data_IF_131966854606
#
_entry.id   IF_131966854606
#
_cell.length_a   1.000
_cell.length_b   1.000
_cell.length_c   1.000
_cell.angle_alpha   90.00
_cell.angle_beta   90.00
_cell.angle_gamma   90.00
#
_symmetry.space_group_name_H-M   'P 1'
#
loop_
_entity.id
_entity.type
_entity.pdbx_description
1 polymer ?
#
# COMPACT_ATOMS: atom_id res chain seq x y z
N UNK A 1 -85.55 9.27 49.33
CA UNK A 1 -84.70 10.85 48.41
C UNK A 1 -83.20 10.28 48.48
N UNK A 2 -83.25 10.42 47.07
CA UNK A 2 -82.30 11.09 46.35
C UNK A 2 -80.84 11.65 46.74
N UNK A 3 -79.84 11.10 45.84
CA UNK A 3 -78.54 11.61 45.58
C UNK A 3 -77.58 11.34 46.47
N UNK A 4 -76.51 10.08 45.70
CA UNK A 4 -74.96 10.96 45.60
C UNK A 4 -74.75 9.58 44.46
N UNK A 5 -74.52 9.36 43.44
CA UNK A 5 -73.67 8.82 42.90
C UNK A 5 -73.52 9.87 41.30
N UNK A 6 -72.47 10.47 41.31
CA UNK A 6 -71.83 10.90 39.96
C UNK A 6 -70.37 11.67 40.44
N UNK A 7 -68.83 11.15 40.56
CA UNK A 7 -68.09 11.97 40.35
C UNK A 7 -66.55 10.66 40.99
N UNK A 8 -66.36 9.94 39.78
CA UNK A 8 -64.82 9.35 39.59
C UNK A 8 -64.68 8.52 38.49
N UNK A 9 -64.91 9.25 37.22
CA UNK A 9 -64.69 8.83 35.81
C UNK A 9 -63.88 9.48 34.86
N UNK A 10 -63.27 11.06 35.41
CA UNK A 10 -62.58 11.61 34.42
C UNK A 10 -60.92 11.59 35.31
N UNK A 11 -60.71 10.88 35.71
CA UNK A 11 -59.62 11.42 36.48
C UNK A 11 -58.40 9.89 36.05
N UNK A 12 -59.36 8.89 35.52
CA UNK A 12 -58.30 7.69 34.78
C UNK A 12 -58.37 7.77 33.20
N UNK A 13 -58.91 8.83 32.46
CA UNK A 13 -58.23 9.47 31.18
C UNK A 13 -57.06 9.93 30.81
N UNK A 14 -57.07 10.97 32.00
CA UNK A 14 -55.94 11.72 31.91
C UNK A 14 -54.83 10.87 31.76
N UNK A 15 -54.33 10.11 33.36
CA UNK A 15 -53.26 9.49 33.57
C UNK A 15 -53.03 8.13 32.02
N UNK A 16 -53.78 7.84 31.39
CA UNK A 16 -53.52 6.79 30.44
C UNK A 16 -52.89 7.52 29.21
N UNK A 17 -53.36 8.98 29.07
CA UNK A 17 -52.34 9.43 28.18
C UNK A 17 -51.38 10.33 28.00
N UNK A 18 -51.01 10.42 29.41
CA UNK A 18 -49.44 10.72 29.41
C UNK A 18 -48.72 10.19 29.55
N UNK A 19 -48.63 8.88 29.88
CA UNK A 19 -47.90 7.26 30.02
C UNK A 19 -47.81 7.04 28.55
N UNK A 20 -49.00 6.91 28.18
CA UNK A 20 -48.79 6.56 26.36
C UNK A 20 -47.61 7.74 25.63
N UNK A 21 -47.77 9.17 26.10
CA UNK A 21 -46.64 10.01 25.04
C UNK A 21 -45.22 10.09 26.13
N UNK A 22 -45.02 9.43 27.00
CA UNK A 22 -43.71 9.18 27.86
C UNK A 22 -43.40 7.77 27.26
N UNK A 23 -44.17 6.45 26.73
CA UNK A 23 -43.57 5.62 26.02
C UNK A 23 -43.49 6.27 24.86
N UNK A 24 -43.95 6.64 23.77
CA UNK A 24 -43.47 7.03 22.71
C UNK A 24 -42.50 7.96 22.24
N UNK A 25 -42.41 8.80 23.08
CA UNK A 25 -40.95 9.76 23.46
C UNK A 25 -39.07 8.64 23.68
N UNK A 26 -39.72 7.79 24.78
CA UNK A 26 -38.42 7.18 25.31
C UNK A 26 -38.43 6.04 23.74
N UNK A 27 -38.97 5.78 22.80
CA UNK A 27 -38.97 4.54 21.97
C UNK A 27 -38.41 5.23 21.22
N UNK A 28 -38.51 6.71 20.36
CA UNK A 28 -37.65 7.61 19.54
C UNK A 28 -36.79 8.37 19.76
N UNK A 29 -36.42 8.26 21.50
CA UNK A 29 -34.61 8.49 21.44
C UNK A 29 -34.39 7.55 21.93
N UNK A 30 -34.42 6.17 22.24
CA UNK A 30 -33.93 5.11 22.03
C UNK A 30 -33.06 4.45 20.56
N UNK A 31 -34.57 4.82 19.76
CA UNK A 31 -34.11 4.43 18.20
C UNK A 31 -33.42 5.56 17.91
N UNK A 32 -33.08 6.69 17.95
CA UNK A 32 -32.55 7.99 17.15
C UNK A 32 -31.17 7.82 17.82
N UNK A 33 -30.78 7.29 19.36
CA UNK A 33 -29.32 7.11 19.63
C UNK A 33 -29.38 5.55 19.37
N UNK A 34 -29.83 4.66 19.19
CA UNK A 34 -29.00 3.60 18.62
C UNK A 34 -28.68 4.15 16.90
N UNK A 35 -29.07 4.44 16.22
CA UNK A 35 -29.15 4.97 14.70
C UNK A 35 -28.11 5.91 14.75
N UNK A 36 -27.81 6.50 15.81
CA UNK A 36 -26.50 7.61 15.88
C UNK A 36 -25.64 6.62 16.46
N UNK A 37 -25.60 5.98 16.99
CA UNK A 37 -24.34 5.31 17.63
C UNK A 37 -23.91 4.32 16.38
N UNK A 38 -24.70 3.32 16.01
CA UNK A 38 -24.64 2.56 14.19
C UNK A 38 -23.52 3.17 13.44
N UNK A 39 -24.64 5.32 13.00
CA UNK A 39 -23.61 5.89 12.29
C UNK A 39 -22.45 6.12 12.57
N UNK A 40 -22.01 6.46 13.87
CA UNK A 40 -20.74 6.43 14.39
C UNK A 40 -19.75 5.31 14.55
N UNK A 41 -20.12 4.17 15.02
CA UNK A 41 -19.33 2.85 14.15
C UNK A 41 -19.08 2.66 13.00
N UNK A 42 -19.92 3.04 11.55
CA UNK A 42 -19.76 2.73 10.62
C UNK A 42 -18.83 3.83 9.92
N UNK A 43 -18.85 5.38 10.63
CA UNK A 43 -17.86 5.97 10.08
C UNK A 43 -16.56 5.90 10.57
N UNK A 44 -16.12 5.45 12.02
CA UNK A 44 -15.21 5.03 12.42
C UNK A 44 -14.29 3.80 11.93
N UNK A 45 -15.16 2.76 11.67
CA UNK A 45 -15.08 1.34 10.94
C UNK A 45 -14.56 1.94 9.20
N UNK A 46 -15.10 2.79 8.93
CA UNK A 46 -14.57 3.93 7.58
C UNK A 46 -13.28 4.57 7.43
N UNK A 47 -13.12 5.06 8.88
CA UNK A 47 -11.84 5.75 8.88
C UNK A 47 -10.53 5.06 9.01
N UNK A 48 -10.71 4.01 9.53
CA UNK A 48 -9.90 2.64 9.70
C UNK A 48 -9.34 2.12 8.27
N UNK A 49 -10.52 1.65 7.66
CA UNK A 49 -10.48 1.22 5.98
C UNK A 49 -9.47 2.11 5.22
N UNK A 50 -10.33 3.46 5.01
CA UNK A 50 -9.95 4.37 3.95
C UNK A 50 -8.01 4.91 4.33
N UNK A 51 -7.93 4.23 5.49
CA UNK A 51 -6.63 4.21 5.86
C UNK A 51 -5.76 3.49 5.84
N UNK A 52 -6.34 2.19 5.77
CA UNK A 52 -5.48 1.32 5.50
C UNK A 52 -5.16 0.73 3.56
N UNK A 53 -6.42 1.48 3.02
CA UNK A 53 -6.74 1.46 1.78
C UNK A 53 -5.83 2.54 0.83
N UNK A 54 -5.04 2.94 2.02
CA UNK A 54 -4.01 4.53 1.88
C UNK A 54 -5.10 5.24 0.70
N UNK A 55 -6.24 5.73 1.19
CA UNK A 55 -6.79 6.74 0.32
C UNK A 55 -6.27 7.55 0.26
N UNK A 56 -5.54 8.62 1.41
CA UNK A 56 -5.44 9.53 1.43
C UNK A 56 -3.88 10.16 0.64
N UNK A 57 -3.45 8.44 0.82
CA UNK A 57 -1.87 8.70 0.28
C UNK A 57 -1.76 9.44 -1.24
N UNK A 58 -3.05 8.80 -2.03
CA UNK A 58 -2.96 8.81 -3.38
C UNK A 58 -4.12 10.21 -3.67
N UNK A 59 -4.92 10.72 -2.96
CA UNK A 59 -6.11 11.48 -2.85
C UNK A 59 -5.74 13.26 -2.15
N UNK A 60 -4.33 13.26 -2.13
CA UNK A 60 -3.73 14.12 -1.56
C UNK A 60 -2.63 14.60 -2.02
N UNK A 61 -2.33 16.11 -2.69
CA UNK A 61 -1.41 16.49 -3.38
C UNK A 61 0.05 16.78 -2.21
N UNK A 62 1.20 16.43 -2.70
CA UNK A 62 2.20 17.15 -1.82
C UNK A 62 1.92 18.93 -1.05
N UNK A 63 2.01 18.57 0.31
CA UNK A 63 1.28 20.28 1.27
C UNK A 63 0.27 21.13 0.46
N UNK A 64 -0.73 19.65 -0.28
CA UNK A 64 -2.00 19.74 -0.59
C UNK A 64 -3.06 19.55 0.59
N UNK A 65 -3.96 19.56 0.56
CA UNK A 65 -5.50 19.21 1.67
C UNK A 65 -5.60 18.37 1.58
N UNK A 66 -5.76 17.23 2.70
CA UNK A 66 -6.16 16.17 2.97
C UNK A 66 -7.34 15.51 2.14
N UNK A 67 -7.35 15.09 1.38
CA UNK A 67 -8.31 13.60 0.48
C UNK A 67 -8.89 15.14 -0.79
N UNK A 68 -8.27 16.16 -1.16
CA UNK A 68 -8.58 17.15 -2.01
C UNK A 68 -8.35 17.11 -3.45
N UNK A 69 -7.87 15.56 -3.48
CA UNK A 69 -6.75 15.27 -5.06
C UNK A 69 -5.16 16.04 -5.17
N UNK A 70 -5.48 16.40 -6.55
CA UNK A 70 -4.54 17.30 -7.24
C UNK A 70 -2.98 16.43 -7.24
N UNK A 71 -2.94 14.81 -6.78
CA UNK A 71 -1.68 14.81 -6.75
C UNK A 71 -1.30 14.02 -8.29
N UNK A 72 -0.29 14.24 -8.92
CA UNK A 72 0.26 13.70 -10.30
C UNK A 72 0.97 12.59 -10.19
N UNK A 73 0.65 11.30 -10.73
CA UNK A 73 0.71 10.20 -10.53
C UNK A 73 1.76 10.20 -12.43
N UNK A 74 3.04 9.90 -12.22
CA UNK A 74 3.70 9.36 -13.69
C UNK A 74 3.56 8.20 -13.95
N UNK A 75 2.88 7.92 -14.92
CA UNK A 75 2.84 6.46 -15.95
C UNK A 75 3.61 6.00 -17.46
N UNK A 76 4.11 5.29 -17.69
CA UNK A 76 4.18 5.30 -19.14
C UNK A 76 3.06 5.69 -20.19
N UNK A 77 2.06 5.91 -19.86
CA UNK A 77 0.54 5.83 -20.11
C UNK A 77 0.36 7.55 -20.05
N UNK A 78 1.26 8.36 -19.13
CA UNK A 78 0.98 9.43 -19.47
C UNK A 78 0.83 10.12 -17.64
N UNK A 79 0.78 11.27 -17.28
CA UNK A 79 0.23 11.77 -16.08
C UNK A 79 -1.05 11.73 -15.72
N UNK A 80 -1.42 10.88 -14.27
CA UNK A 80 -2.78 10.63 -14.20
C UNK A 80 -2.64 12.28 -12.87
N UNK A 81 -4.06 12.86 -12.28
CA UNK A 81 -4.05 13.54 -11.76
C UNK A 81 -5.53 13.29 -10.51
N UNK A 82 -5.01 12.69 -9.34
CA UNK A 82 -6.23 12.54 -8.39
C UNK A 82 -7.07 13.38 -8.15
N UNK A 83 -8.24 12.82 -8.04
CA UNK A 83 -9.40 13.54 -7.95
C UNK A 83 -9.64 13.90 -6.42
N UNK A 84 -10.41 14.87 -6.12
CA UNK A 84 -11.00 15.13 -4.96
C UNK A 84 -12.16 14.65 -4.57
N UNK A 85 -11.91 13.54 -3.36
CA UNK A 85 -12.77 12.73 -2.79
C UNK A 85 -13.45 13.54 -1.51
N UNK A 86 -13.23 14.67 -1.31
CA UNK A 86 -14.21 15.16 -0.45
C UNK A 86 -15.18 15.40 -0.32
N UNK A 87 -16.21 15.61 0.46
CA UNK A 87 -17.77 15.95 -0.15
C UNK A 87 -18.38 17.20 -0.30
N UNK A 88 -17.43 17.97 -0.76
CA UNK A 88 -17.72 18.75 -1.67
C UNK A 88 -18.87 18.51 -2.70
N UNK A 89 -19.68 19.46 -2.98
CA UNK A 89 -20.97 19.29 -3.80
C UNK A 89 -20.47 19.22 -5.59
N UNK A 90 -19.38 20.50 -5.72
CA UNK A 90 -19.19 20.83 -7.20
C UNK A 90 -17.52 19.96 -7.67
N UNK A 91 -17.15 19.61 -6.63
CA UNK A 91 -15.03 19.33 -6.78
C UNK A 91 -14.74 18.12 -6.11
N UNK A 92 -16.05 17.27 -5.47
CA UNK A 92 -15.57 16.22 -4.52
C UNK A 92 -16.51 15.47 -5.29
N UNK A 93 -16.72 14.14 -3.87
CA UNK A 93 -17.93 13.38 -3.99
C UNK A 93 -19.19 13.55 -3.35
N UNK A 94 -19.90 14.74 -3.02
CA UNK A 94 -20.74 15.43 -1.79
C UNK A 94 -22.30 15.23 -2.55
N UNK A 95 -22.61 14.59 -3.62
CA UNK A 95 -23.46 14.55 -4.51
C UNK A 95 -23.45 13.06 -5.00
N UNK A 96 -22.89 12.34 -4.28
CA UNK A 96 -22.15 10.87 -4.43
C UNK A 96 -23.32 10.27 -3.60
N UNK A 97 -24.00 9.03 -4.45
CA UNK A 97 -24.86 7.91 -3.21
C UNK A 97 -24.21 6.93 -3.31
N UNK A 98 -24.14 5.99 -1.81
CA UNK A 98 -23.63 5.07 -1.48
C UNK A 98 -23.02 3.74 -2.91
N UNK A 99 -24.26 4.03 -4.04
CA UNK A 99 -24.04 3.35 -5.18
C UNK A 99 -23.00 3.89 -5.98
N UNK A 100 -22.95 4.94 -6.34
CA UNK A 100 -22.53 5.91 -7.04
C UNK A 100 -20.87 5.46 -6.62
N UNK A 101 -20.45 5.28 -5.48
CA UNK A 101 -19.18 4.86 -4.42
C UNK A 101 -18.39 3.55 -5.13
N UNK A 102 -19.97 2.31 -4.59
CA UNK A 102 -19.61 0.87 -4.81
C UNK A 102 -19.21 0.81 -6.65
N UNK A 103 -20.04 1.62 -7.07
CA UNK A 103 -19.36 1.59 -8.42
C UNK A 103 -18.09 1.42 -8.94
N UNK A 104 -17.60 2.72 -8.42
CA UNK A 104 -16.30 3.15 -8.39
C UNK A 104 -15.33 2.47 -8.20
N UNK A 105 -15.57 1.75 -6.77
CA UNK A 105 -14.69 0.70 -6.14
C UNK A 105 -14.44 -0.43 -6.66
N UNK A 106 -15.97 -0.93 -7.04
CA UNK A 106 -16.16 -2.66 -7.69
C UNK A 106 -15.78 -2.64 -8.85
N UNK A 107 -16.18 -2.04 -9.91
CA UNK A 107 -16.34 -2.08 -11.02
C UNK A 107 -16.05 -0.89 -11.94
N UNK A 108 -14.94 0.37 -10.96
CA UNK A 108 -13.91 1.10 -11.66
C UNK A 108 -14.81 1.88 -12.61
N UNK A 109 -15.92 2.46 -12.41
CA UNK A 109 -16.74 3.84 -13.01
C UNK A 109 -17.17 4.39 -12.44
N UNK A 110 -16.64 5.60 -12.81
CA UNK A 110 -17.29 7.10 -12.27
C UNK A 110 -19.16 7.27 -12.22
N UNK A 111 -19.79 8.20 -11.46
CA UNK A 111 -20.45 8.54 -11.34
C UNK A 111 -21.38 8.93 -12.56
N UNK A 112 -20.48 9.27 -13.57
CA UNK A 112 -20.78 10.11 -14.88
C UNK A 112 -20.69 9.02 -16.13
N UNK A 113 -20.51 7.35 -16.29
CA UNK A 113 -20.53 6.60 -16.44
C UNK A 113 -19.09 6.25 -17.22
N UNK A 114 -18.24 6.91 -17.33
CA UNK A 114 -16.56 7.12 -17.42
C UNK A 114 -16.17 5.74 -16.98
N UNK A 115 -15.53 5.07 -17.52
CA UNK A 115 -14.39 4.16 -17.08
C UNK A 115 -13.28 4.44 -16.81
N UNK A 116 -12.67 4.24 -15.28
CA UNK A 116 -11.91 4.05 -14.84
C UNK A 116 -10.18 3.76 -15.16
N UNK A 117 -9.30 4.30 -14.94
CA UNK A 117 -8.15 4.12 -15.50
C UNK A 117 -7.22 3.04 -14.16
N UNK A 118 -6.64 1.84 -14.31
CA UNK A 118 -6.15 0.92 -13.52
C UNK A 118 -5.01 1.75 -12.62
N UNK A 119 -5.02 2.91 -13.06
CA UNK A 119 -4.09 3.53 -11.72
C UNK A 119 -4.57 3.45 -10.55
N UNK A 120 -6.03 3.97 -10.43
CA UNK A 120 -6.96 3.27 -9.27
C UNK A 120 -7.07 2.40 -9.22
N UNK A 121 -6.75 1.40 -8.09
CA UNK A 121 -6.40 -0.17 -8.28
C UNK A 121 -8.16 -0.92 -7.97
N UNK A 122 -8.47 -0.68 -8.78
CA UNK A 122 -10.33 -1.21 -8.70
C UNK A 122 -10.32 -2.91 -9.34
N UNK A 123 -9.42 -2.93 -9.73
CA UNK A 123 -8.65 -4.17 -10.05
C UNK A 123 -8.52 -5.11 -9.21
N UNK A 124 -8.38 -4.08 -7.55
CA UNK A 124 -7.94 -5.28 -6.80
C UNK A 124 -8.88 -4.86 -5.56
N UNK A 125 -10.10 -3.31 -5.36
CA UNK A 125 -10.87 -2.64 -4.81
C UNK A 125 -12.14 -3.70 -5.15
N UNK A 126 -12.21 -4.71 -6.06
CA UNK A 126 -13.27 -5.40 -6.30
C UNK A 126 -13.43 -5.88 -5.71
N UNK A 127 -12.35 -6.94 -4.93
CA UNK A 127 -12.50 -7.74 -3.81
C UNK A 127 -12.92 -7.22 -2.51
N UNK A 128 -13.32 -5.71 -2.34
CA UNK A 128 -13.52 -4.96 -0.79
C UNK A 128 -14.99 -5.51 -1.05
N UNK A 129 -15.50 -5.85 0.34
CA UNK A 129 -17.22 -5.96 0.39
C UNK A 129 -17.90 -4.62 0.57
N UNK A 130 -18.84 -4.96 0.42
CA UNK A 130 -19.93 -3.90 0.03
C UNK A 130 -20.70 -3.36 1.54
N UNK A 131 -20.14 -3.85 2.88
CA UNK A 131 -20.46 -3.50 3.88
C UNK A 131 -18.82 -2.11 4.07
N UNK A 132 -17.62 -2.77 3.75
CA UNK A 132 -16.10 -2.00 4.26
C UNK A 132 -16.32 -0.82 3.06
N UNK A 133 -17.27 -0.77 1.69
CA UNK A 133 -17.21 0.20 1.08
C UNK A 133 -17.97 1.70 1.36
N UNK A 134 -19.07 1.11 2.17
CA UNK A 134 -20.54 1.73 2.29
C UNK A 134 -19.49 2.37 4.00
N UNK A 135 -19.11 2.06 4.59
CA UNK A 135 -18.56 2.44 5.40
C UNK A 135 -17.95 3.20 5.10
N UNK A 136 -16.72 3.35 4.60
CA UNK A 136 -15.41 4.32 3.79
C UNK A 136 -16.56 5.20 3.39
N UNK A 137 -17.52 5.08 2.50
CA UNK A 137 -18.01 6.26 1.90
C UNK A 137 -18.88 7.31 3.08
N UNK A 138 -19.15 6.41 4.37
CA UNK A 138 -19.88 7.28 5.39
C UNK A 138 -18.81 7.98 5.85
N UNK A 139 -17.59 7.39 5.92
CA UNK A 139 -15.97 8.57 6.28
C UNK A 139 -15.67 9.48 5.74
N UNK A 140 -15.58 9.52 4.10
CA UNK A 140 -15.68 10.31 3.06
C UNK A 140 -16.77 11.14 3.44
N UNK A 141 -17.65 11.20 3.55
CA UNK A 141 -19.02 11.91 3.52
C UNK A 141 -19.00 12.72 5.30
N UNK A 142 -18.40 12.36 6.00
CA UNK A 142 -17.83 13.32 7.48
C UNK A 142 -16.61 13.60 7.52
N UNK A 143 -16.18 14.23 6.07
CA UNK A 143 -14.70 14.84 6.11
C UNK A 143 -15.91 16.23 6.17
N UNK A 144 -14.77 17.29 6.23
CA UNK A 144 -14.74 18.76 5.98
C UNK A 144 -14.67 18.66 4.28
N UNK A 145 -15.74 19.45 3.50
CA UNK A 145 -15.72 19.47 2.09
C UNK A 145 -14.78 20.76 1.82
N UNK A 146 -14.20 20.52 0.95
CA UNK A 146 -12.93 20.81 0.30
C UNK A 146 -13.06 21.74 -1.21
N UNK A 147 -13.45 22.76 -1.56
CA UNK A 147 -13.29 23.10 -2.69
C UNK A 147 -12.45 23.31 -3.49
N UNK A 148 -11.65 22.12 -4.46
CA UNK A 148 -10.11 22.34 -4.88
C UNK A 148 -10.93 21.58 -6.45
N UNK A 149 -10.67 22.04 -7.40
CA UNK A 149 -11.10 22.03 -9.06
C UNK A 149 -9.38 21.23 -9.55
N UNK A 150 -9.17 20.21 -9.75
CA UNK A 150 -8.32 19.46 -10.10
C UNK A 150 -7.83 19.41 -11.64
N UNK A 151 -6.73 19.99 -12.33
CA UNK A 151 -6.71 19.43 -13.70
C UNK A 151 -7.02 18.30 -14.50
N UNK A 152 -7.19 18.33 -15.37
CA UNK A 152 -7.57 16.99 -15.96
C UNK A 152 -6.32 16.00 -16.23
N UNK A 153 -6.60 14.88 -16.48
CA UNK A 153 -5.36 13.94 -16.48
C UNK A 153 -4.58 14.31 -17.60
N UNK A 154 -3.58 14.16 -18.15
CA UNK A 154 -2.42 14.25 -19.83
C UNK A 154 -2.23 12.82 -19.90
N UNK A 155 -2.97 11.96 -20.91
CA UNK A 155 -2.94 11.11 -20.66
C UNK A 155 -2.98 10.85 -22.52
N UNK A 156 -1.15 9.94 -22.62
CA UNK A 156 -1.42 9.66 -24.14
C UNK A 156 -2.29 9.32 -25.15
N UNK A 157 -2.35 9.42 -26.43
CA UNK A 157 -3.00 8.74 -26.98
C UNK A 157 -2.15 7.39 -27.92
N UNK A 158 -2.77 6.49 -27.56
CA UNK A 158 -3.89 5.82 -27.87
C UNK A 158 -4.56 5.76 -26.36
N UNK A 159 -4.17 5.52 -25.40
CA UNK A 159 -4.27 5.16 -24.07
C UNK A 159 -5.71 5.86 -23.50
N UNK A 160 -5.78 7.58 -24.19
CA UNK A 160 -6.89 8.15 -23.30
C UNK A 160 -8.13 7.71 -23.97
N UNK A 161 -8.29 6.94 -24.84
CA UNK A 161 -9.76 6.31 -25.62
C UNK A 161 -10.45 5.24 -24.49
N UNK A 162 -11.62 5.77 -24.27
CA UNK A 162 -12.35 4.56 -23.31
C UNK A 162 -12.88 3.31 -24.35
N UNK A 163 -13.00 3.39 -25.47
CA UNK A 163 -13.12 2.48 -26.51
C UNK A 163 -11.90 1.24 -26.03
N UNK A 164 -10.71 1.35 -26.14
CA UNK A 164 -10.05 0.95 -25.76
C UNK A 164 -10.04 0.60 -24.63
N UNK A 165 -10.31 1.45 -23.55
CA UNK A 165 -9.61 0.67 -21.77
C UNK A 165 -11.45 -0.05 -21.78
N UNK A 166 -12.20 0.23 -22.60
CA UNK A 166 -13.15 -0.96 -22.32
C UNK A 166 -12.69 -2.29 -22.83
N UNK A 167 -12.21 -2.36 -23.96
CA UNK A 167 -11.27 -3.60 -24.20
C UNK A 167 -10.25 -4.24 -23.67
N UNK A 168 -9.21 -3.07 -22.76
CA UNK A 168 -8.90 -3.37 -22.41
C UNK A 168 -8.67 -4.08 -20.41
N UNK A 169 -10.69 -3.73 -20.34
CA UNK A 169 -10.84 -4.18 -18.69
C UNK A 169 -11.92 -5.52 -19.57
N UNK A 170 -12.26 -5.93 -20.54
CA UNK A 170 -12.29 -6.97 -20.94
C UNK A 170 -11.52 -8.07 -20.57
N UNK A 171 -10.67 -7.46 -21.39
CA UNK A 171 -9.25 -9.12 -21.44
C UNK A 171 -8.74 -9.19 -20.05
N UNK A 172 -8.78 -8.14 -19.17
CA UNK A 172 -7.98 -7.99 -18.14
C UNK A 172 -8.48 -7.81 -16.70
N UNK A 173 -9.64 -7.42 -16.70
CA UNK A 173 -10.08 -6.85 -15.61
C UNK A 173 -11.55 -8.13 -15.04
N UNK A 174 -11.01 -8.94 -14.00
CA UNK A 174 -12.03 -10.32 -13.34
C UNK A 174 -12.67 -9.55 -12.18
N UNK A 175 -13.91 -9.27 -12.52
CA UNK A 175 -14.71 -8.78 -12.02
C UNK A 175 -15.07 -9.79 -10.42
N UNK A 176 -15.32 -9.32 -9.00
CA UNK A 176 -15.92 -10.25 -8.00
C UNK A 176 -15.06 -9.92 -6.44
N UNK A 177 -15.94 -9.88 -5.60
CA UNK A 177 -16.04 -9.77 -4.29
C UNK A 177 -15.38 -10.72 -3.38
N UNK A 178 -13.94 -10.58 -2.76
CA UNK A 178 -13.22 -11.86 -1.96
C UNK A 178 -14.20 -12.50 -1.71
N UNK A 179 -14.32 -13.72 -1.61
CA UNK A 179 -14.76 -15.31 -1.45
C UNK A 179 -13.66 -16.04 -0.21
N UNK A 180 -14.13 -16.34 1.17
CA UNK A 180 -13.17 -17.16 2.00
C UNK A 180 -12.58 -18.64 1.44
N UNK A 181 -11.22 -18.92 1.63
CA UNK A 181 -10.89 -20.13 1.60
C UNK A 181 -11.43 -20.98 2.77
N UNK A 182 -12.66 -21.73 2.33
CA UNK A 182 -13.17 -22.49 3.68
C UNK A 182 -11.69 -23.66 4.07
N UNK A 183 -10.79 -23.57 3.31
CA UNK A 183 -10.15 -24.63 4.07
C UNK A 183 -9.00 -24.07 4.79
N UNK A 184 -9.08 -22.50 5.41
CA UNK A 184 -8.34 -21.77 5.76
C UNK A 184 -8.94 -21.06 6.77
N UNK A 185 -8.01 -20.56 8.43
CA UNK A 185 -9.15 -20.15 9.16
C UNK A 185 -9.18 -18.96 8.57
N UNK A 186 -10.28 -18.34 9.60
CA UNK A 186 -11.21 -16.96 9.71
C UNK A 186 -9.83 -15.91 9.33
N UNK A 187 -8.62 -16.02 10.10
CA UNK A 187 -7.28 -15.48 10.42
C UNK A 187 -6.55 -15.25 9.43
N UNK A 188 -6.23 -16.25 8.44
CA UNK A 188 -5.44 -16.52 7.08
C UNK A 188 -6.76 -15.37 6.31
N UNK A 189 -7.98 -15.76 6.25
CA UNK A 189 -8.63 -14.77 5.36
C UNK A 189 -9.01 -13.75 5.36
N UNK A 190 -9.05 -12.88 6.76
CA UNK A 190 -8.93 -11.63 6.99
C UNK A 190 -7.82 -11.34 6.28
N UNK A 191 -6.55 -12.01 6.41
CA UNK A 191 -5.19 -11.61 5.88
C UNK A 191 -5.33 -11.59 4.40
N UNK A 192 -5.75 -12.56 4.13
CA UNK A 192 -6.21 -12.38 2.66
C UNK A 192 -6.56 -11.51 1.76
N UNK A 193 -7.40 -11.27 2.51
CA UNK A 193 -8.93 -10.03 2.48
C UNK A 193 -8.58 -8.53 2.38
N UNK A 194 -7.60 -8.14 3.57
CA UNK A 194 -6.85 -7.28 3.46
C UNK A 194 -6.13 -6.94 2.47
N UNK A 195 -4.82 -7.85 2.60
CA UNK A 195 -3.93 -7.86 1.10
C UNK A 195 -4.18 -7.95 0.06
N UNK A 196 -4.92 -8.60 -0.61
CA UNK A 196 -5.79 -8.56 -1.98
C UNK A 196 -6.38 -7.79 -2.89
N UNK A 197 -6.89 -7.11 -1.85
CA UNK A 197 -8.37 -6.12 -1.47
C UNK A 197 -8.13 -4.23 -1.42
N UNK A 198 -7.97 -3.98 0.18
CA UNK A 198 -7.90 -2.85 0.63
C UNK A 198 -6.40 -2.48 0.22
N UNK A 199 -5.03 -3.64 0.83
CA UNK A 199 -3.78 -3.11 0.90
C UNK A 199 -3.55 -3.15 -1.17
N UNK A 200 -4.15 -3.64 -1.37
CA UNK A 200 -3.62 -4.20 -2.99
C UNK A 200 -2.16 -3.83 -3.48
N UNK A 201 -1.59 -5.00 -2.50
CA UNK A 201 -0.44 -5.28 -2.82
C UNK A 201 -0.14 -5.74 -4.10
N UNK A 202 -0.77 -6.45 -4.55
CA UNK A 202 -1.03 -6.59 -5.88
C UNK A 202 -0.42 -5.74 -7.21
N UNK A 203 -0.90 -4.94 -6.62
CA UNK A 203 -1.11 -3.54 -7.20
C UNK A 203 0.50 -3.41 -7.83
N UNK A 204 1.80 -3.43 -7.09
CA UNK A 204 3.02 -3.25 -7.06
C UNK A 204 3.67 -4.53 -7.09
N UNK A 205 3.45 -5.61 -5.88
CA UNK A 205 4.20 -6.72 -6.08
C UNK A 205 3.72 -7.49 -7.43
N UNK A 206 3.28 -7.48 -8.41
CA UNK A 206 3.12 -8.55 -9.52
C UNK A 206 3.78 -7.77 -10.65
N UNK A 207 4.24 -8.59 -11.60
CA UNK A 207 4.52 -8.27 -12.80
C UNK A 207 3.79 -7.74 -13.45
N UNK A 208 3.73 -6.60 -14.78
CA UNK A 208 2.97 -6.29 -15.61
C UNK A 208 3.39 -6.66 -16.43
N UNK A 209 2.48 -6.50 -17.63
CA UNK A 209 2.56 -6.76 -19.17
C UNK A 209 2.70 -5.71 -19.90
N UNK A 210 2.80 -5.21 -21.14
CA UNK A 210 2.91 -4.06 -22.07
C UNK A 210 1.93 -3.25 -21.69
N UNK A 211 0.76 -3.99 -21.46
CA UNK A 211 -0.47 -3.20 -21.67
C UNK A 211 -0.87 -2.29 -20.06
N UNK A 212 0.49 -2.41 -19.26
CA UNK A 212 0.00 -2.26 -17.65
C UNK A 212 -0.99 -3.48 -16.65
N UNK A 213 -1.61 -4.27 -17.44
CA UNK A 213 -1.60 -5.33 -16.51
C UNK A 213 -0.81 -6.01 -16.28
N UNK A 214 -1.61 -6.95 -15.10
CA UNK A 214 -1.31 -8.02 -13.82
C UNK A 214 -1.02 -9.01 -14.61
N UNK A 215 0.42 -9.65 -14.69
CA UNK A 215 0.19 -11.14 -14.94
C UNK A 215 -0.55 -12.60 -14.32
N UNK A 216 -0.24 -12.14 -12.89
CA UNK A 216 -1.18 -13.11 -12.02
C UNK A 216 -1.38 -12.63 -10.32
N UNK A 217 -1.97 -13.02 -9.90
CA UNK A 217 -2.28 -12.59 -8.26
C UNK A 217 -1.27 -13.59 -7.20
N UNK A 218 0.22 -13.87 -7.56
CA UNK A 218 1.09 -14.38 -6.40
C UNK A 218 1.89 -13.73 -5.98
N UNK A 219 1.87 -12.30 -6.50
CA UNK A 219 2.70 -11.41 -6.13
C UNK A 219 4.64 -11.67 -5.98
N UNK A 220 4.34 -11.74 -7.60
CA UNK A 220 5.75 -12.62 -7.89
C UNK A 220 6.91 -11.47 -7.70
N UNK A 221 6.62 -10.24 -7.71
CA UNK A 221 7.39 -9.00 -7.79
C UNK A 221 7.24 -8.43 -9.38
N UNK A 222 7.73 -7.17 -9.11
CA UNK A 222 7.56 -6.53 -10.50
C UNK A 222 8.51 -5.02 -10.52
N UNK A 223 8.78 -4.24 -11.54
CA UNK A 223 9.07 -2.80 -11.26
C UNK A 223 7.80 -2.26 -11.51
N UNK A 224 8.20 -0.87 -10.53
CA UNK A 224 6.64 0.00 -10.51
C UNK A 224 6.79 1.16 -11.54
N UNK A 225 5.63 0.62 -12.50
CA UNK A 225 5.86 1.58 -13.55
C UNK A 225 6.27 3.38 -13.10
N UNK A 226 6.67 4.23 -14.26
CA UNK A 226 6.96 5.86 -13.47
C UNK A 226 7.74 6.06 -12.72
N UNK A 227 7.81 5.53 -11.44
CA UNK A 227 8.28 5.35 -10.04
C UNK A 227 10.22 4.73 -10.25
N UNK A 228 10.55 3.68 -10.72
CA UNK A 228 11.79 2.93 -11.55
C UNK A 228 12.16 2.81 -10.08
N UNK A 229 11.23 2.17 -9.31
CA UNK A 229 11.43 0.94 -8.14
C UNK A 229 10.90 -0.19 -8.61
N UNK A 230 11.45 -0.87 -7.84
CA UNK A 230 11.64 -2.69 -7.67
C UNK A 230 10.51 -2.84 -6.78
N UNK A 231 9.63 -3.41 -7.08
CA UNK A 231 8.74 -4.45 -5.82
C UNK A 231 9.03 -5.68 -5.91
N UNK A 232 9.94 -6.30 -4.87
CA UNK A 232 10.61 -7.33 -4.56
C UNK A 232 8.88 -8.63 -4.98
N UNK A 233 9.28 -9.36 -5.40
CA UNK A 233 8.46 -10.57 -5.07
C UNK A 233 8.06 -11.00 -3.39
N UNK A 234 6.86 -11.34 -3.00
CA UNK A 234 6.65 -11.90 -1.98
C UNK A 234 6.54 -13.11 -1.50
N UNK A 235 6.35 -13.84 -2.49
CA UNK A 235 6.46 -15.15 -2.74
C UNK A 235 7.51 -16.21 -2.87
N UNK A 236 8.41 -15.64 -3.11
CA UNK A 236 10.04 -15.82 -3.47
C UNK A 236 10.93 -15.56 -2.02
N UNK A 237 11.55 -16.44 -1.48
CA UNK A 237 12.31 -16.72 -0.41
C UNK A 237 13.90 -16.06 -0.73
N UNK A 238 14.35 -15.82 -2.18
CA UNK A 238 15.56 -15.33 -3.18
C UNK A 238 15.10 -13.73 -2.90
N UNK A 239 14.09 -13.22 -2.81
CA UNK A 239 13.51 -11.67 -2.64
C UNK A 239 12.53 -10.96 -1.37
N UNK A 240 11.77 -10.64 -1.15
CA UNK A 240 11.13 -10.89 -0.05
C UNK A 240 9.98 -11.24 0.50
N UNK A 241 10.11 -12.86 0.01
CA UNK A 241 9.35 -13.68 0.61
C UNK A 241 9.28 -13.86 2.26
N UNK A 242 8.02 -14.09 2.64
CA UNK A 242 8.57 -14.34 4.05
C UNK A 242 8.13 -15.36 5.00
N UNK A 243 8.36 -16.66 4.20
CA UNK A 243 8.16 -17.92 4.36
C UNK A 243 8.84 -18.23 5.74
N UNK A 244 9.89 -18.14 5.92
CA UNK A 244 10.48 -18.53 6.53
C UNK A 244 10.79 -17.51 8.08
N UNK A 245 10.01 -16.43 7.87
CA UNK A 245 10.43 -15.32 9.24
C UNK A 245 9.28 -15.59 10.26
N UNK A 246 9.78 -15.63 11.40
CA UNK A 246 9.00 -15.16 12.52
C UNK A 246 7.79 -14.13 12.43
N UNK A 247 6.79 -14.95 12.79
CA UNK A 247 5.18 -14.01 12.74
C UNK A 247 5.57 -12.72 13.34
N UNK A 248 6.03 -12.30 14.06
CA UNK A 248 6.03 -11.03 15.03
C UNK A 248 7.26 -9.86 14.33
N UNK A 249 7.98 -10.43 13.48
CA UNK A 249 9.31 -9.92 13.04
C UNK A 249 8.42 -9.70 11.70
N UNK A 250 7.52 -10.26 10.99
CA UNK A 250 6.57 -9.44 9.80
C UNK A 250 5.40 -8.76 10.11
N UNK A 251 4.88 -8.79 11.23
CA UNK A 251 3.88 -7.64 12.03
C UNK A 251 5.04 -6.22 12.12
N UNK A 252 6.27 -6.15 12.66
CA UNK A 252 6.96 -5.65 12.76
C UNK A 252 7.74 -5.19 12.01
N UNK A 253 7.57 -5.29 10.95
CA UNK A 253 7.97 -4.73 9.24
C UNK A 253 7.06 -3.93 8.91
N UNK A 254 5.42 -4.75 8.77
CA UNK A 254 4.45 -4.15 8.18
C UNK A 254 3.81 -2.75 9.06
N UNK A 255 4.16 -2.77 10.33
CA UNK A 255 4.22 -1.73 11.88
C UNK A 255 5.00 -0.64 11.82
N UNK A 256 6.32 -0.65 11.40
CA UNK A 256 7.27 -0.07 11.80
C UNK A 256 8.24 0.15 10.52
N UNK A 257 8.18 -0.69 9.50
CA UNK A 257 9.22 -0.49 8.28
C UNK A 257 10.26 -0.72 8.67
N UNK A 258 11.21 -1.25 9.90
CA UNK A 258 12.07 -1.98 10.21
C UNK A 258 12.51 -3.03 11.25
N UNK A 259 13.09 -3.87 10.58
CA UNK A 259 13.85 -5.15 11.76
C UNK A 259 14.93 -5.18 11.68
N UNK A 260 15.28 -6.47 12.37
CA UNK A 260 17.04 -6.75 12.41
C UNK A 260 17.51 -7.35 10.99
N UNK A 261 16.77 -7.74 10.42
CA UNK A 261 16.61 -8.36 9.31
C UNK A 261 16.51 -7.71 7.99
N UNK A 262 15.56 -6.24 8.07
CA UNK A 262 15.71 -5.58 6.44
C UNK A 262 14.58 -4.44 7.14
N UNK A 263 14.70 -3.19 6.03
CA UNK A 263 14.14 -2.33 6.50
C UNK A 263 13.17 -2.06 4.88
N UNK A 264 11.83 -0.99 4.85
CA UNK A 264 11.33 -0.48 3.96
C UNK A 264 11.89 0.91 3.46
N UNK A 265 12.08 0.85 2.41
CA UNK A 265 12.78 2.37 1.64
C UNK A 265 11.81 2.48 0.43
N UNK A 266 12.14 4.02 0.17
CA UNK A 266 11.38 4.35 -1.26
C UNK A 266 9.91 4.34 -1.02
N UNK A 267 9.11 3.73 -2.36
CA UNK A 267 7.38 3.70 -2.36
C UNK A 267 6.89 2.92 -0.70
N UNK A 268 7.79 1.83 -0.68
CA UNK A 268 6.99 0.77 0.49
C UNK A 268 7.23 1.49 2.18
N UNK A 269 7.96 2.46 1.84
CA UNK A 269 8.62 3.03 3.32
C UNK A 269 7.53 4.03 3.48
N UNK A 270 6.64 4.89 2.58
CA UNK A 270 5.64 5.95 2.33
C UNK A 270 4.27 4.93 2.82
N UNK A 271 3.98 3.69 1.94
CA UNK A 271 2.84 2.54 2.17
C UNK A 271 2.63 2.68 3.91
N UNK A 272 4.37 1.71 3.84
CA UNK A 272 4.11 1.78 5.94
C UNK A 272 3.43 3.19 6.98
N UNK A 273 4.36 4.60 6.59
CA UNK A 273 4.23 5.20 6.98
C UNK A 273 2.82 6.30 7.08
N UNK A 274 2.04 5.99 5.75
CA UNK A 274 0.61 6.31 5.30
C UNK A 274 -0.63 5.14 5.96
N UNK A 275 -0.24 4.44 6.08
CA UNK A 275 -1.01 3.04 5.82
C UNK A 275 -0.88 1.94 7.12
N UNK A 276 0.21 1.35 6.99
CA UNK A 276 0.01 -0.14 7.32
C UNK A 276 0.64 -0.04 9.10
N UNK A 277 1.43 0.96 9.35
CA UNK A 277 1.02 1.46 11.01
C UNK A 277 0.41 1.39 11.63
N UNK A 278 -0.82 1.74 10.48
CA UNK A 278 -2.36 2.35 11.44
C UNK A 278 -3.35 0.56 11.62
N UNK A 279 -2.23 -0.51 11.08
CA UNK A 279 -3.53 -1.72 11.09
C UNK A 279 -3.33 -1.77 13.16
N UNK A 280 -4.50 -2.57 13.35
CA UNK A 280 -4.76 -3.14 14.45
C UNK A 280 -3.67 -4.54 14.50
N UNK A 281 -3.17 -4.90 16.02
CA UNK A 281 -2.73 -5.92 16.06
C UNK A 281 -3.33 -6.94 15.51
N UNK A 282 -4.80 -7.51 15.42
CA UNK A 282 -5.18 -8.77 14.75
C UNK A 282 -5.47 -8.56 13.53
N UNK A 283 -5.38 -7.60 12.82
CA UNK A 283 -5.02 -7.22 11.54
C UNK A 283 -3.90 -7.27 10.54
N UNK A 284 -2.64 -6.99 11.51
CA UNK A 284 -1.62 -6.84 11.02
C UNK A 284 -1.02 -8.65 11.48
N UNK A 285 -1.36 -8.76 12.29
CA UNK A 285 -0.98 -10.70 12.57
C UNK A 285 -1.52 -11.38 11.35
N UNK A 286 -2.97 -10.70 11.00
CA UNK A 286 -3.73 -11.85 9.87
C UNK A 286 -3.16 -11.67 8.65
N UNK A 287 -2.70 -10.33 8.52
CA UNK A 287 -1.76 -10.16 7.31
C UNK A 287 -0.31 -10.69 6.86
N UNK A 288 0.28 -10.81 8.03
CA UNK A 288 1.74 -11.72 8.52
C UNK A 288 1.00 -12.81 8.14
N UNK A 289 0.18 -13.91 8.86
CA UNK A 289 -0.21 -15.12 8.63
C UNK A 289 -0.23 -15.51 7.37
N UNK A 290 -1.02 -14.65 6.15
CA UNK A 290 -1.23 -14.49 4.76
C UNK A 290 -0.12 -14.89 3.86
N UNK A 291 0.90 -13.19 4.15
CA UNK A 291 2.52 -13.45 3.82
C UNK A 291 2.88 -14.46 3.98
N UNK A 292 2.94 -14.51 5.26
CA UNK A 292 3.82 -16.24 5.45
C UNK A 292 3.62 -17.39 4.54
N UNK A 293 2.29 -17.43 4.39
CA UNK A 293 2.00 -18.93 3.69
C UNK A 293 1.87 -18.75 1.70
N UNK A 294 2.53 -17.88 1.96
CA UNK A 294 2.57 -17.73 0.08
C UNK A 294 3.67 -18.46 -0.05
N UNK A 295 3.32 -19.20 -0.83
CA UNK A 295 3.95 -20.35 -1.85
C UNK A 295 5.74 -20.11 -2.38
N UNK A 296 6.73 -20.85 -2.17
CA UNK A 296 7.81 -20.51 -2.17
C UNK A 296 7.76 -21.00 -3.69
N UNK A 297 7.89 -19.91 -4.61
CA UNK A 297 8.01 -19.96 -6.08
C UNK A 297 9.68 -20.01 -6.44
N UNK A 298 10.42 -20.95 -5.83
CA UNK A 298 11.61 -20.66 -6.09
C UNK A 298 12.65 -21.65 -7.44
N UNK A 299 11.58 -22.34 -7.21
CA UNK A 299 11.62 -23.50 -8.55
C UNK A 299 11.91 -22.65 -9.80
N UNK A 300 11.58 -21.59 -10.39
CA UNK A 300 11.65 -21.01 -11.68
C UNK A 300 12.49 -20.15 -11.66
N UNK A 301 13.46 -19.84 -10.16
CA UNK A 301 14.46 -18.02 -10.33
C UNK A 301 15.83 -19.39 -10.40
N UNK A 302 16.28 -19.25 -11.77
CA UNK A 302 17.87 -19.57 -12.06
C UNK A 302 18.27 -18.79 -10.91
N UNK A 303 19.48 -19.61 -10.24
CA UNK A 303 20.34 -19.38 -9.47
C UNK A 303 21.12 -18.79 -10.01
N UNK A 304 21.36 -17.56 -9.55
CA UNK A 304 22.49 -16.61 -10.26
C UNK A 304 23.90 -17.20 -10.81
N UNK A 305 24.77 -16.38 -11.72
CA UNK A 305 26.19 -16.61 -12.21
C UNK A 305 26.83 -17.85 -11.04
N UNK A 306 27.25 -19.09 -11.78
CA UNK A 306 28.31 -20.15 -11.71
C UNK A 306 29.68 -19.54 -10.98
N UNK A 307 29.64 -19.01 -9.88
CA UNK A 307 31.36 -18.28 -9.81
C UNK A 307 32.18 -19.11 -9.50
N UNK A 308 32.01 -20.21 -9.84
CA UNK A 308 33.27 -21.43 -10.09
C UNK A 308 34.35 -21.21 -10.64
N UNK A 309 35.03 -19.97 -11.47
CA UNK A 309 35.90 -19.24 -12.17
C UNK A 309 36.16 -17.88 -11.89
N UNK A 310 36.49 -17.02 -10.81
CA UNK A 310 36.94 -15.50 -10.71
C UNK A 310 37.67 -15.41 -11.42
N UNK A 311 37.80 -15.07 -12.82
CA UNK A 311 38.89 -14.49 -13.50
C UNK A 311 39.61 -13.10 -12.80
N UNK A 312 40.81 -13.19 -13.07
CA UNK A 312 41.81 -11.94 -12.45
C UNK A 312 41.27 -10.67 -12.47
N UNK A 313 40.58 -10.28 -13.30
CA UNK A 313 39.55 -9.08 -14.16
C UNK A 313 38.30 -9.14 -13.07
N UNK A 314 37.85 -9.72 -12.67
CA UNK A 314 36.50 -9.99 -11.74
C UNK A 314 37.41 -9.73 -10.60
N UNK A 315 37.89 -10.69 -10.11
CA UNK A 315 38.86 -10.00 -8.76
C UNK A 315 39.04 -8.66 -8.58
N UNK A 316 39.91 -7.78 -9.48
CA UNK A 316 40.02 -6.64 -9.60
C UNK A 316 38.90 -5.66 -9.27
N UNK A 317 38.19 -6.10 -10.20
CA UNK A 317 36.73 -5.23 -10.03
C UNK A 317 35.84 -5.40 -8.93
N UNK A 318 36.08 -6.31 -8.23
CA UNK A 318 35.63 -6.52 -6.47
C UNK A 318 36.57 -5.86 -6.08
N UNK A 319 37.45 -5.71 -6.01
CA UNK A 319 38.78 -5.32 -4.90
C UNK A 319 38.69 -4.27 -4.84
N UNK A 320 38.53 -3.04 -6.19
CA UNK A 320 38.14 -1.49 -6.18
C UNK A 320 36.89 -1.03 -5.44
N UNK A 321 35.92 -2.17 -5.74
CA UNK A 321 34.56 -2.02 -5.42
C UNK A 321 34.37 -1.88 -3.57
N UNK A 322 35.76 -3.19 -3.39
CA UNK A 322 35.94 -2.74 -1.57
C UNK A 322 36.54 -1.58 -1.11
N UNK A 323 37.87 -1.18 -1.95
CA UNK A 323 38.08 0.18 -1.78
C UNK A 323 37.52 1.14 -1.42
N UNK A 324 36.53 1.53 -2.04
CA UNK A 324 35.71 1.63 -2.23
C UNK A 324 34.32 2.16 -0.94
N UNK A 325 34.00 0.79 -0.94
CA UNK A 325 33.09 0.88 0.18
C UNK A 325 33.84 0.92 1.45
N UNK A 326 34.97 0.77 1.82
CA UNK A 326 36.04 0.87 3.02
C UNK A 326 35.96 2.52 2.95
N UNK A 327 36.46 3.18 2.01
CA UNK A 327 36.22 4.72 1.96
C UNK A 327 34.93 5.69 2.60
N UNK A 328 34.04 4.97 1.83
CA UNK A 328 32.41 5.44 2.18
C UNK A 328 31.61 4.78 2.70
N UNK A 329 31.39 3.80 2.64
CA UNK A 329 30.41 2.87 3.76
C UNK A 329 30.94 1.80 4.77
N UNK A 330 31.64 1.02 5.14
CA UNK A 330 32.05 1.10 5.99
C UNK A 330 31.93 1.54 7.82
N UNK A 331 32.06 2.57 7.78
CA UNK A 331 31.63 3.38 9.00
C UNK A 331 30.31 3.08 9.62
N UNK A 332 29.36 3.13 8.86
CA UNK A 332 28.00 2.52 9.17
C UNK A 332 27.51 1.28 8.80
N UNK A 333 28.34 1.08 8.00
CA UNK A 333 28.04 -0.74 7.40
C UNK A 333 28.50 -1.57 8.27
N UNK A 334 30.00 -1.64 8.90
CA UNK A 334 30.80 -2.27 9.60
C UNK A 334 31.54 -3.17 8.64
N UNK A 335 33.02 -3.71 8.37
CA UNK A 335 34.06 -3.99 7.80
C UNK A 335 33.23 -5.55 7.54
N UNK A 336 32.46 -5.97 8.09
CA UNK A 336 32.08 -7.55 7.96
C UNK A 336 30.34 -7.45 7.25
N UNK A 337 29.91 -6.65 7.29
CA UNK A 337 28.77 -5.77 5.99
C UNK A 337 27.20 -6.25 7.15
N UNK A 338 27.40 -6.09 8.60
CA UNK A 338 26.37 -6.83 9.76
C UNK A 338 25.73 -5.50 10.26
N UNK A 339 26.54 -4.33 9.56
CA UNK A 339 25.63 -2.92 10.17
C UNK A 339 25.68 -2.90 11.49
N UNK A 340 24.64 -1.91 12.09
CA UNK A 340 24.19 -2.12 13.73
C UNK A 340 22.86 -2.09 14.26
N UNK A 341 22.33 -2.92 14.42
CA UNK A 341 20.78 -3.58 14.67
C UNK A 341 20.01 -2.71 15.23
N UNK A 342 18.82 -2.43 14.36
CA UNK A 342 18.31 -1.24 14.58
C UNK A 342 18.36 0.00 14.33
N UNK A 343 19.61 0.42 13.65
CA UNK A 343 20.22 1.66 13.35
C UNK A 343 20.70 1.75 12.05
N UNK A 344 21.76 0.88 11.43
CA UNK A 344 22.62 0.55 9.98
C UNK A 344 21.96 -0.75 9.87
N UNK A 345 21.25 -1.57 8.56
CA UNK A 345 20.70 -2.46 7.68
C UNK A 345 22.05 -3.14 7.80
N UNK A 346 22.10 -4.76 8.26
CA UNK A 346 22.89 -5.66 7.95
C UNK A 346 22.66 -5.48 5.92
N UNK A 347 24.17 -5.23 5.21
CA UNK A 347 24.11 -6.02 4.09
C UNK A 347 24.53 -7.08 3.60
N UNK A 348 25.02 -8.12 4.55
CA UNK A 348 25.69 -9.31 4.90
C UNK A 348 24.30 -10.04 4.73
N UNK A 349 24.18 -11.30 4.14
CA UNK A 349 22.81 -11.82 4.30
C UNK A 349 21.58 -11.17 3.78
N UNK A 350 21.17 -9.73 3.49
CA UNK A 350 20.48 -9.23 3.31
C UNK A 350 19.89 -9.34 1.86
N UNK A 351 18.79 -10.21 1.87
CA UNK A 351 17.91 -9.94 0.27
C UNK A 351 17.31 -9.08 -0.14
N UNK A 352 17.19 -8.05 0.10
CA UNK A 352 17.25 -6.84 -0.55
C UNK A 352 18.53 -6.40 -1.49
N UNK A 353 19.44 -6.82 -0.88
CA UNK A 353 21.26 -6.17 -1.58
C UNK A 353 20.97 -7.89 -2.32
N UNK A 354 20.93 -8.79 -2.42
CA UNK A 354 20.79 -9.87 -3.51
C UNK A 354 19.61 -10.29 -4.61
N UNK A 355 18.38 -9.78 -4.26
CA UNK A 355 17.71 -10.23 -4.90
C UNK A 355 18.27 -9.63 -6.85
N UNK A 356 17.43 -10.42 -7.78
CA UNK A 356 17.69 -10.49 -8.94
C UNK A 356 17.54 -9.00 -9.60
N UNK A 357 16.44 -8.17 -9.09
CA UNK A 357 17.09 -6.77 -9.55
C UNK A 357 17.56 -6.14 -8.58
N UNK A 358 18.76 -5.73 -9.47
CA UNK A 358 20.07 -4.59 -8.49
C UNK A 358 19.52 -2.84 -8.42
N UNK A 359 18.18 -2.53 -8.67
CA UNK A 359 17.90 -1.40 -8.92
C UNK A 359 17.70 -0.88 -7.63
N UNK A 360 16.63 -1.05 -6.56
CA UNK A 360 16.99 -0.53 -5.48
C UNK A 360 18.14 -0.31 -4.64
N UNK A 361 18.82 -0.91 -4.77
CA UNK A 361 20.17 -1.03 -4.24
C UNK A 361 20.82 -0.34 -4.84
N UNK A 362 20.63 0.55 -5.97
CA UNK A 362 21.62 1.08 -6.72
C UNK A 362 20.52 2.30 -6.32
N UNK A 363 19.82 2.61 -6.35
CA UNK A 363 18.60 3.45 -5.83
C UNK A 363 19.01 4.35 -4.48
N UNK A 364 19.17 3.25 -3.70
CA UNK A 364 19.58 3.38 -2.04
C UNK A 364 21.08 4.08 -2.03
N UNK A 365 21.99 3.87 -2.75
CA UNK A 365 23.28 4.24 -2.71
C UNK A 365 23.27 5.38 -3.81
N UNK A 366 22.48 5.74 -4.68
CA UNK A 366 22.43 7.20 -5.52
C UNK A 366 21.43 7.84 -4.63
N UNK A 367 20.47 7.73 -4.19
CA UNK A 367 19.77 8.90 -3.46
C UNK A 367 19.80 8.81 -1.84
N UNK A 368 20.42 8.23 -1.32
CA UNK A 368 19.63 8.12 0.17
C UNK A 368 18.33 7.48 0.51
N UNK A 369 18.15 7.98 1.64
CA UNK A 369 16.99 7.71 1.91
C UNK A 369 16.62 6.99 3.78
N UNK A 370 15.88 7.30 4.02
CA UNK A 370 15.25 6.98 5.06
C UNK A 370 14.47 5.77 5.24
N UNK A 371 14.19 5.06 6.41
CA UNK A 371 12.60 4.08 6.87
C UNK A 371 11.81 4.82 7.16
N UNK A 372 10.84 4.54 7.16
CA UNK A 372 9.51 5.49 7.67
C UNK A 372 9.25 5.58 8.92
N UNK A 373 8.97 6.83 9.19
CA UNK A 373 8.86 7.73 10.70
C UNK A 373 7.27 7.27 10.81
N UNK A 374 7.59 6.27 12.07
CA UNK A 374 6.15 5.38 12.21
C UNK A 374 6.07 5.80 13.92
N UNK A 375 5.37 5.45 15.18
CA UNK A 375 4.94 5.06 15.96
C UNK A 375 6.29 3.98 16.36
N UNK A 376 6.60 2.85 15.63
CA UNK A 376 7.15 2.23 16.53
C UNK A 376 8.72 2.73 15.59
N UNK A 377 8.91 3.33 14.79
CA UNK A 377 10.66 3.92 14.63
C UNK A 377 10.38 5.53 14.58
N UNK A 378 10.09 5.99 15.61
CA UNK A 378 9.84 8.02 15.41
C UNK A 378 11.15 8.69 15.28
N UNK A 379 12.12 8.16 15.02
CA UNK A 379 13.86 8.39 14.58
C UNK A 379 14.29 7.41 13.75
N UNK A 380 13.88 8.06 12.56
CA UNK A 380 15.11 6.37 11.86
C UNK A 380 16.19 7.49 11.36
N UNK A 381 17.05 6.42 11.32
CA UNK A 381 18.47 6.88 10.54
C UNK A 381 18.17 6.46 9.37
N UNK A 382 19.15 7.83 8.76
CA UNK A 382 19.18 7.80 7.31
C UNK A 382 20.35 7.66 6.51
N UNK A 383 20.53 7.29 5.50
CA UNK A 383 21.44 6.68 4.10
C UNK A 383 21.42 8.23 3.32
N UNK A 384 22.81 8.91 3.59
CA UNK A 384 23.13 10.44 3.21
C UNK A 384 22.99 9.77 1.02
N UNK A 385 22.91 10.70 0.55
CA UNK A 385 22.86 10.31 -0.93
C UNK A 385 24.32 10.35 -1.52
N UNK A 386 24.69 9.58 -2.71
CA UNK A 386 26.05 9.56 -3.06
C UNK A 386 25.81 9.56 -4.83
N UNK A 387 24.97 10.49 -5.11
CA UNK A 387 24.95 10.32 -6.56
C UNK A 387 25.98 11.76 -7.00
N UNK A 388 26.03 12.80 -5.95
CA UNK A 388 27.26 13.88 -6.26
C UNK A 388 28.66 13.36 -5.77
N UNK A 389 28.65 12.65 -4.76
CA UNK A 389 30.00 12.14 -4.36
C UNK A 389 30.38 11.25 -5.20
N UNK A 390 30.23 9.93 -5.95
CA UNK A 390 30.19 8.88 -6.85
C UNK A 390 29.96 9.09 -8.59
N UNK A 391 31.13 8.84 -9.20
CA UNK A 391 30.58 8.32 -10.77
C UNK A 391 29.56 6.86 -11.04
N UNK A 392 29.14 6.98 -11.69
CA UNK A 392 28.16 5.59 -11.89
C UNK A 392 29.31 4.23 -12.55
N UNK A 393 30.27 4.25 -12.45
CA UNK A 393 31.33 3.40 -12.66
C UNK A 393 31.89 2.98 -11.19
N UNK A 394 31.82 4.35 -10.03
CA UNK A 394 32.35 3.72 -8.94
C UNK A 394 30.95 3.26 -8.09
N UNK A 395 29.73 3.51 -8.03
CA UNK A 395 28.62 2.81 -7.74
C UNK A 395 28.52 1.74 -8.35
N UNK A 396 28.91 1.58 -9.48
CA UNK A 396 28.52 0.09 -10.17
C UNK A 396 29.79 -1.12 -9.29
N UNK A 397 30.58 -0.53 -8.93
CA UNK A 397 31.76 -1.05 -8.25
C UNK A 397 31.44 -1.63 -6.95
N UNK A 398 30.88 -0.38 -6.15
CA UNK A 398 30.57 -1.23 -4.81
C UNK A 398 28.95 -1.50 -4.78
N UNK A 399 28.22 -1.57 -5.39
CA UNK A 399 27.20 -2.08 -5.78
C UNK A 399 27.53 -3.83 -5.94
N UNK A 400 28.14 -3.93 -6.82
CA UNK A 400 28.99 -5.27 -7.30
C UNK A 400 29.76 -6.13 -6.10
N UNK A 401 30.56 -5.55 -5.33
CA UNK A 401 31.29 -5.56 -4.03
C UNK A 401 30.14 -5.92 -3.16
N UNK A 402 29.28 -5.09 -2.52
CA UNK A 402 28.46 -5.63 -1.47
C UNK A 402 27.33 -6.41 -1.68
N UNK A 403 27.19 -6.90 -3.28
CA UNK A 403 26.56 -8.15 -3.81
C UNK A 403 26.92 -9.13 -3.87
N UNK A 404 28.35 -9.30 -3.88
CA UNK A 404 29.30 -10.67 -3.63
C UNK A 404 30.10 -10.95 -3.04
N UNK A 405 30.36 -10.35 -1.50
CA UNK A 405 31.02 -10.27 -0.39
C UNK A 405 30.26 -10.78 0.66
N UNK A 406 30.85 -11.39 1.78
CA UNK A 406 30.34 -11.67 3.00
C UNK A 406 29.25 -12.97 3.36
N UNK A 407 29.62 -13.57 1.36
CA UNK A 407 28.64 -14.86 1.46
C UNK A 407 27.27 -14.27 0.83
N UNK A 408 27.35 -12.77 0.14
CA UNK A 408 26.26 -12.47 -0.55
C UNK A 408 26.83 -13.26 -2.43
N UNK A 409 26.03 -13.59 -3.04
CA UNK A 409 25.83 -13.92 -4.35
C UNK A 409 25.19 -13.33 -5.08
N UNK A 410 25.28 -12.31 -6.01
CA UNK A 410 24.32 -12.04 -7.18
C UNK A 410 24.83 -11.52 -8.10
N UNK A 411 24.21 -10.89 -9.12
CA UNK A 411 24.88 -10.21 -10.37
C UNK A 411 25.28 -9.24 -10.46
N UNK A 412 26.60 -9.29 -11.11
CA UNK A 412 27.28 -7.91 -10.98
C UNK A 412 26.23 -6.87 -11.55
N UNK A 413 27.06 -5.20 -11.24
CA UNK A 413 26.06 -4.31 -11.85
C UNK A 413 27.39 -3.42 -12.44
N UNK A 414 26.59 -2.74 -13.74
CA UNK A 414 27.37 -2.12 -14.64
C UNK A 414 26.95 -0.57 -14.68
N UNK A 415 28.28 0.18 -15.17
CA UNK A 415 27.92 1.68 -15.41
C UNK A 415 26.27 1.94 -16.01
N UNK A 416 25.70 0.96 -16.96
CA UNK A 416 24.75 1.22 -18.03
C UNK A 416 23.94 1.41 -16.58
N UNK A 417 23.67 0.21 -15.55
CA UNK A 417 22.77 -0.41 -15.01
C UNK A 417 22.15 1.00 -13.97
N UNK A 418 23.39 1.52 -13.75
CA UNK A 418 23.33 3.02 -12.81
C UNK A 418 23.32 3.75 -13.30
N UNK A 419 23.36 4.35 -14.75
CA UNK A 419 22.67 5.45 -15.44
C UNK A 419 21.16 5.24 -15.74
N UNK A 420 21.13 4.18 -15.99
CA UNK A 420 18.86 3.63 -16.32
C UNK A 420 18.55 4.22 -14.89
N UNK A 421 19.23 3.35 -13.82
CA UNK A 421 18.61 3.57 -12.55
C UNK A 421 18.35 5.14 -11.73
N UNK A 422 18.83 6.31 -12.53
CA UNK A 422 18.98 7.77 -12.57
C UNK A 422 17.79 8.10 -13.06
N UNK A 423 16.70 7.55 -13.76
CA UNK A 423 15.29 8.35 -14.11
C UNK A 423 14.52 7.88 -13.08
N UNK A 424 13.42 8.72 -13.42
CA UNK A 424 11.97 8.32 -12.69
C UNK A 424 11.76 9.61 -11.84
N UNK A 425 10.72 10.09 -11.56
CA UNK A 425 10.19 11.12 -10.92
C UNK A 425 10.24 10.86 -8.95
N UNK A 426 10.93 11.80 -8.56
CA UNK A 426 11.26 11.52 -7.00
C UNK A 426 9.97 12.26 -6.39
#
# INVERSE_FOLDING_TARGET
MKRFVTFCTCSYLIIAVFWGSLAFATTDMVAEASKRSTNTQQVELGAYLARIGNCMGCHTAKGGQPFAGGRRLVTSFGVFVTSNITPDKNTGIGLWSEEDFWQTLHHGKSRDGRLLYPVFPYTEYTKVTRQDANAIFAYLQSLPPISQSNPASDIAFPYNSQILLALWRTLFFKEGVYEPDLSKSETWNRGAYLAQGLGHCNACHTTRNVLGASQDDTLTGGEIGGMNWYAPSLSSRLEAGLSDWPIDEIVALLKTGVTERSMTLGPMGAVVRQSLQYLSEKDAHAMAIYLKSLSDNDSKISSGVNFSVMTGSLRRYLDFGGQLYEKHCQTCHGTDGKGAPGIYPALAGNRSVTMKSPLNTIRTVLHGGYPPTTQGNPRPYGMPPFQQILRNEEVALIVSYIRNTWGNRASLVTAVDVERSQGGTH
#
